data_IF_980009273683
#
_entry.id   IF_980009273683
#
_cell.length_a   1.000
_cell.length_b   1.000
_cell.length_c   1.000
_cell.angle_alpha   90.00
_cell.angle_beta   90.00
_cell.angle_gamma   90.00
#
_symmetry.space_group_name_H-M   'P 1'
#
loop_
_entity.id
_entity.type
_entity.pdbx_description
1 polymer ?
#
# COMPACT_ATOMS: atom_id res chain seq x y z
N UNK A 1 -16.85 -14.44 -3.37
CA UNK A 1 -16.48 -13.11 -3.30
C UNK A 1 -15.12 -12.85 -3.79
N UNK A 2 -15.28 -12.09 -4.60
CA UNK A 2 -14.05 -12.06 -5.72
C UNK A 2 -13.02 -11.23 -4.28
N UNK A 3 -11.48 -11.06 -4.72
CA UNK A 3 -10.98 -11.00 -3.88
C UNK A 3 -10.15 -10.08 -4.43
N UNK A 4 -9.70 -8.79 -3.77
CA UNK A 4 -8.62 -7.61 -4.47
C UNK A 4 -7.46 -7.39 -4.13
N UNK A 5 -6.19 -6.89 -5.10
CA UNK A 5 -5.31 -6.75 -4.11
C UNK A 5 -5.60 -5.91 -2.72
N UNK A 6 -4.50 -5.26 -1.79
CA UNK A 6 -4.84 -4.72 -0.58
C UNK A 6 -4.85 -3.46 -0.70
N UNK A 7 -5.70 -2.57 -0.15
CA UNK A 7 -6.32 -1.21 -0.42
C UNK A 7 -5.63 -0.24 1.11
N UNK A 8 -5.12 0.46 1.13
CA UNK A 8 -5.27 1.32 2.42
C UNK A 8 -5.61 2.69 2.32
N UNK A 9 -6.51 3.27 2.83
CA UNK A 9 -7.65 3.96 3.11
C UNK A 9 -7.22 4.96 4.33
N UNK A 10 -6.79 4.55 5.41
CA UNK A 10 -6.34 4.87 6.76
C UNK A 10 -5.08 4.46 7.34
N UNK A 11 -3.75 5.17 7.88
CA UNK A 11 -2.98 4.84 8.58
C UNK A 11 -2.97 3.75 9.37
N UNK A 12 -3.98 3.69 10.02
CA UNK A 12 -4.54 2.30 10.79
C UNK A 12 -4.41 0.88 10.42
N UNK A 13 -5.07 0.89 8.77
CA UNK A 13 -4.93 0.25 8.11
C UNK A 13 -3.79 -0.47 7.22
N UNK A 14 -2.40 0.98 7.26
CA UNK A 14 -1.33 0.50 6.66
C UNK A 14 -0.66 -0.17 8.17
N UNK A 15 -0.98 0.29 9.52
CA UNK A 15 -0.23 0.24 10.50
C UNK A 15 -0.56 -1.49 10.72
N UNK A 16 -1.60 -1.78 10.68
CA UNK A 16 -2.05 -3.64 10.74
C UNK A 16 -0.91 -4.63 9.81
N UNK A 17 -0.58 -3.94 8.69
CA UNK A 17 0.45 -4.64 8.06
C UNK A 17 1.57 -4.61 8.62
N UNK A 18 2.09 -3.44 8.89
CA UNK A 18 3.21 -3.49 9.36
C UNK A 18 3.59 -3.97 10.53
N UNK A 19 2.77 -4.45 11.60
CA UNK A 19 2.74 -5.37 12.31
C UNK A 19 3.04 -6.95 12.11
N UNK A 20 1.60 -6.99 11.47
CA UNK A 20 1.69 -8.19 10.03
C UNK A 20 3.31 -8.55 10.41
N UNK A 21 3.92 -7.63 9.19
CA UNK A 21 5.55 -8.25 8.79
C UNK A 21 6.87 -8.02 10.07
N UNK A 22 6.60 -6.55 10.84
CA UNK A 22 7.13 -6.67 12.07
C UNK A 22 6.93 -8.16 12.86
N UNK A 23 5.77 -8.23 13.11
CA UNK A 23 5.68 -9.75 14.27
C UNK A 23 6.03 -11.38 13.06
N UNK A 24 5.96 -11.15 11.88
CA UNK A 24 6.55 -12.39 11.25
C UNK A 24 7.70 -12.58 11.54
N UNK A 25 8.65 -14.05 11.81
CA UNK A 25 9.94 -14.60 11.78
C UNK A 25 10.37 -14.50 10.40
N UNK A 26 9.74 -14.36 9.48
CA UNK A 26 10.53 -14.12 8.30
C UNK A 26 11.73 -13.04 8.60
N UNK A 27 12.70 -12.95 7.82
CA UNK A 27 14.43 -12.74 8.23
C UNK A 27 13.82 -10.79 8.10
N UNK A 28 14.12 -10.50 9.38
CA UNK A 28 14.35 -8.47 8.66
C UNK A 28 14.86 -8.52 7.59
N UNK A 29 15.78 -8.85 6.51
CA UNK A 29 16.61 -9.04 5.73
C UNK A 29 16.22 -9.85 4.40
N UNK A 30 15.07 -10.06 4.41
CA UNK A 30 14.30 -10.03 3.13
C UNK A 30 12.42 -10.31 3.77
N UNK A 31 12.36 -8.82 3.13
CA UNK A 31 10.89 -8.59 2.62
C UNK A 31 10.44 -8.40 1.29
N UNK A 32 10.29 -9.68 0.47
CA UNK A 32 10.04 -9.34 -0.97
C UNK A 32 8.85 -8.26 -1.24
N UNK A 33 9.33 -7.47 -2.01
CA UNK A 33 8.14 -6.50 -2.61
C UNK A 33 6.68 -6.75 -3.21
N UNK A 34 5.94 -5.98 -2.65
CA UNK A 34 4.41 -6.67 -2.50
C UNK A 34 3.90 -5.79 -3.16
N UNK A 35 2.57 -6.39 -4.10
CA UNK A 35 2.04 -5.44 -4.78
C UNK A 35 0.72 -5.19 -4.18
N UNK A 36 0.13 -3.82 -3.88
CA UNK A 36 -0.89 -3.41 -3.24
C UNK A 36 -1.86 -2.65 -4.75
N UNK A 37 -3.07 -2.75 -4.40
CA UNK A 37 -4.34 -2.60 -4.79
C UNK A 37 -3.77 -0.95 -5.71
N UNK A 38 -3.06 -0.25 -5.86
CA UNK A 38 -2.79 1.30 -6.36
C UNK A 38 -2.50 1.14 -7.52
N UNK A 39 -3.26 1.75 -8.59
CA UNK A 39 -2.61 2.54 -9.89
C UNK A 39 -3.60 3.15 -10.49
N UNK A 40 -2.66 3.30 -11.55
CA UNK A 40 -3.29 4.55 -12.82
C UNK A 40 -3.24 4.05 -13.82
N UNK A 41 -3.65 2.88 -14.42
CA UNK A 41 -4.17 2.23 -15.04
C UNK A 41 -5.26 2.75 -16.49
N UNK A 42 -6.38 3.13 -15.35
CA UNK A 42 -7.37 3.70 -15.91
C UNK A 42 -7.41 4.97 -16.15
N UNK A 43 -6.76 5.71 -15.43
CA UNK A 43 -6.45 7.52 -15.29
C UNK A 43 -4.94 7.87 -15.12
N UNK A 44 -4.42 7.68 -16.24
CA UNK A 44 -2.20 7.63 -16.76
C UNK A 44 -2.25 9.25 -15.32
N UNK A 45 -3.31 9.92 -15.09
CA UNK A 45 -2.86 11.45 -14.20
C UNK A 45 -3.00 11.22 -12.60
N UNK A 46 -3.80 10.19 -12.40
CA UNK A 46 -4.09 10.00 -10.95
C UNK A 46 -3.90 8.10 -10.32
N UNK A 47 -3.19 8.28 -9.38
CA UNK A 47 -3.34 6.85 -8.67
C UNK A 47 -4.91 6.91 -8.04
N UNK A 48 -5.79 5.41 -8.22
CA UNK A 48 -6.16 5.22 -7.72
C UNK A 48 -6.53 3.82 -6.69
N UNK A 49 -7.13 3.44 -5.79
CA UNK A 49 -7.87 2.27 -5.56
C UNK A 49 -8.61 1.26 -6.22
N UNK A 50 -8.10 0.19 -6.48
CA UNK A 50 -8.75 -1.27 -7.52
C UNK A 50 -10.52 -1.26 -6.61
N UNK A 51 -10.43 -1.16 -5.94
CA UNK A 51 -11.87 -1.58 -5.08
C UNK A 51 -13.00 -0.31 -5.39
N UNK A 52 -12.41 0.65 -5.40
CA UNK A 52 -13.92 1.38 -5.37
C UNK A 52 -13.55 2.88 -6.11
N UNK A 53 -12.16 2.80 -6.54
CA UNK A 53 -11.74 4.06 -7.35
C UNK A 53 -11.62 5.17 -7.07
N UNK A 54 -11.37 5.12 -5.21
CA UNK A 54 -11.45 6.72 -4.76
C UNK A 54 -9.43 7.00 -4.87
N UNK A 55 -10.02 7.72 -5.32
CA UNK A 55 -8.09 8.66 -5.62
C UNK A 55 -7.28 8.64 -4.18
N UNK A 56 -6.46 8.32 -4.47
CA UNK A 56 -5.04 8.21 -3.33
C UNK A 56 -4.90 9.77 -2.97
N UNK A 57 -5.66 9.92 -1.91
CA UNK A 57 -5.92 10.79 -0.75
C UNK A 57 -4.78 10.72 0.43
N UNK A 58 -4.02 9.90 0.98
CA UNK A 58 -3.36 9.57 1.44
C UNK A 58 -1.70 9.37 1.63
N UNK A 59 -1.11 10.78 0.90
CA UNK A 59 0.01 10.36 1.14
C UNK A 59 0.95 10.03 1.74
N UNK A 60 1.70 8.24 2.23
CA UNK A 60 2.05 8.29 3.04
C UNK A 60 3.71 9.02 2.88
N UNK A 61 3.96 10.26 3.49
CA UNK A 61 4.71 10.91 3.43
C UNK A 61 6.40 10.38 4.43
N UNK A 62 6.25 9.10 4.87
CA UNK A 62 7.32 8.38 5.47
C UNK A 62 7.88 7.53 3.96
N UNK A 63 7.56 7.70 2.86
CA UNK A 63 8.24 7.27 1.68
C UNK A 63 8.72 8.63 0.67
N UNK A 64 8.88 9.22 1.35
CA UNK A 64 9.45 11.06 0.37
C UNK A 64 10.19 11.75 1.29
N UNK A 65 11.12 10.67 1.82
CA UNK A 65 12.02 11.37 2.87
C UNK A 65 13.91 10.60 2.06
N UNK A 66 13.40 9.31 1.24
CA UNK A 66 14.68 8.38 0.96
C UNK A 66 14.85 9.21 -0.45
N UNK A 67 14.91 10.27 -1.24
CA UNK A 67 14.86 10.74 -2.11
C UNK A 67 15.35 12.61 -2.12
N UNK A 68 16.35 12.86 -1.02
CA UNK A 68 17.13 13.88 -0.62
C UNK A 68 18.19 13.24 -1.01
#
# INVERSE_FOLDING_TARGET
NPAFLATFKTDHEFQIVENIFNGSSLSKNYYPPIWVGLDRLQDQKNYKWIDDGTPYAYFNARFSKETG
#
